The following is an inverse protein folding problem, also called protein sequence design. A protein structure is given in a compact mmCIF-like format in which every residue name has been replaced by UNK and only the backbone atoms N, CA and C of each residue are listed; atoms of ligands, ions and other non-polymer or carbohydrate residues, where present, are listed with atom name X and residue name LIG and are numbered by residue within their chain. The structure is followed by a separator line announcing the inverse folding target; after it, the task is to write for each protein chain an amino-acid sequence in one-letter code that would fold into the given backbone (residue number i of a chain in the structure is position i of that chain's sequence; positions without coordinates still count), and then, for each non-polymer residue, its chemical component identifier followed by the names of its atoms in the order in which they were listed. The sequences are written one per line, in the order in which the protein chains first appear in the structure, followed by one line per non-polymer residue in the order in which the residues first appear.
data_IF_832379175600
#
_entry.id   IF_832379175600
#
_cell.length_a   1.000
_cell.length_b   1.000
_cell.length_c   1.000
_cell.angle_alpha   90.00
_cell.angle_beta   90.00
_cell.angle_gamma   90.00
#
_symmetry.space_group_name_H-M   'P 1'
#
loop_
_entity.id
_entity.type
_entity.pdbx_description
1 polymer ?
#
# COMPACT_ATOMS: atom_id res chain seq x y z
N UNK A 1 4.65 15.43 -6.33
CA UNK A 1 3.06 15.16 -7.07
C UNK A 1 2.38 14.64 -5.58
N UNK A 2 0.80 15.64 -5.32
CA UNK A 2 -0.16 14.63 -4.41
C UNK A 2 -0.98 13.43 -5.28
N UNK A 3 -1.06 13.06 -3.71
CA UNK A 3 -1.90 11.68 -4.56
C UNK A 3 -2.76 11.96 -4.88
N UNK A 4 -3.81 12.87 -4.72
CA UNK A 4 -5.10 13.04 -5.47
C UNK A 4 -4.62 13.58 -6.89
N UNK A 5 -3.47 14.03 -6.89
CA UNK A 5 -3.19 14.74 -8.40
C UNK A 5 -2.57 13.83 -9.48
N UNK A 6 -2.19 12.87 -8.88
CA UNK A 6 -1.66 11.56 -9.45
C UNK A 6 -2.75 10.79 -9.98
N UNK A 7 -3.88 10.29 -8.93
CA UNK A 7 -4.92 9.43 -9.16
C UNK A 7 -6.08 10.66 -10.21
N UNK A 8 -5.77 11.80 -9.86
CA UNK A 8 -6.61 12.68 -11.61
C UNK A 8 -6.07 12.23 -12.58
N UNK A 9 -4.67 12.61 -13.27
CA UNK A 9 -4.25 12.14 -14.33
C UNK A 9 -3.88 10.63 -14.65
N UNK A 10 -4.16 9.86 -13.56
CA UNK A 10 -5.12 8.44 -13.91
C UNK A 10 -5.74 7.90 -14.65
N UNK A 11 -7.03 8.85 -13.96
CA UNK A 11 -8.15 8.46 -14.10
C UNK A 11 -8.48 9.28 -15.71
N UNK A 12 -7.81 10.22 -16.20
CA UNK A 12 -8.06 10.94 -17.68
C UNK A 12 -7.06 10.29 -18.46
N UNK A 13 -5.84 9.27 -18.33
CA UNK A 13 -5.70 8.51 -19.03
C UNK A 13 -6.44 7.43 -19.44
N UNK A 14 -7.61 6.65 -18.07
CA UNK A 14 -8.23 5.13 -18.30
C UNK A 14 -9.29 5.51 -18.85
N UNK A 15 -9.84 6.97 -18.47
CA UNK A 15 -10.76 6.92 -19.35
C UNK A 15 -11.35 6.75 -21.13
N UNK A 16 -9.76 7.49 -21.19
CA UNK A 16 -9.70 6.92 -22.96
C UNK A 16 -9.13 5.65 -23.08
N UNK A 17 -9.63 4.72 -21.97
CA UNK A 17 -8.81 3.34 -22.53
C UNK A 17 -10.50 2.28 -22.38
N UNK A 18 -10.99 2.42 -21.54
CA UNK A 18 -12.37 2.54 -21.34
C UNK A 18 -12.39 2.14 -19.30
N UNK A 19 -11.91 3.04 -19.00
CA UNK A 19 -11.68 2.61 -17.50
C UNK A 19 -10.94 1.40 -16.75
N UNK A 20 -10.72 1.83 -15.55
CA UNK A 20 -9.73 0.70 -14.67
C UNK A 20 -10.63 -0.30 -14.39
N UNK A 21 -9.62 -1.26 -14.70
CA UNK A 21 -10.16 -2.55 -14.97
C UNK A 21 -9.43 -3.61 -13.71
N UNK A 22 -8.48 -3.05 -13.31
CA UNK A 22 -8.00 -4.02 -11.97
C UNK A 22 -6.52 -3.12 -11.16
N UNK A 23 -6.13 -2.94 -10.03
CA UNK A 23 -5.11 -2.74 -9.03
C UNK A 23 -4.36 -3.72 -8.42
N UNK A 24 -2.93 -3.84 -9.09
CA UNK A 24 -2.09 -5.10 -8.30
C UNK A 24 -1.58 -4.13 -7.06
N UNK A 25 -1.36 -4.43 -6.55
CA UNK A 25 -0.83 -4.27 -4.91
C UNK A 25 0.86 -5.33 -5.04
N UNK A 26 1.80 -4.52 -5.29
CA UNK A 26 3.11 -5.46 -5.47
C UNK A 26 4.17 -4.80 -4.41
N UNK A 27 5.02 -5.70 -3.71
CA UNK A 27 5.91 -5.95 -2.17
C UNK A 27 6.37 -7.29 -2.37
N UNK A 28 7.28 -7.10 -1.29
CA UNK A 28 8.01 -7.74 -0.24
C UNK A 28 7.73 -7.54 1.62
N UNK A 29 7.48 -8.45 1.74
CA UNK A 29 7.72 -8.51 3.12
C UNK A 29 7.26 -7.37 4.17
N UNK A 30 7.78 -6.41 4.90
CA UNK A 30 7.31 -5.48 5.48
C UNK A 30 6.44 -4.27 4.38
N UNK A 31 7.17 -4.30 3.56
CA UNK A 31 6.67 -3.17 2.34
C UNK A 31 4.83 -3.82 1.96
N UNK A 32 5.06 -5.48 1.76
CA UNK A 32 3.51 -6.17 1.51
C UNK A 32 2.61 -5.90 2.75
N UNK A 33 3.13 -5.89 3.98
CA UNK A 33 2.16 -5.61 5.42
C UNK A 33 1.57 -4.40 4.91
N UNK A 34 2.61 -3.66 4.17
CA UNK A 34 1.99 -1.63 5.08
C UNK A 34 1.26 -1.49 3.80
N UNK A 35 1.23 -2.43 2.31
CA UNK A 35 0.14 -1.65 1.35
C UNK A 35 -0.91 -2.53 1.59
N UNK A 36 -1.09 -2.86 2.65
CA UNK A 36 -2.31 -3.98 2.82
C UNK A 36 -3.50 -3.16 2.76
N UNK A 37 -3.76 -2.12 3.78
CA UNK A 37 -4.46 -1.23 4.02
C UNK A 37 -5.12 -0.88 2.68
N UNK A 38 -4.79 -0.32 2.04
CA UNK A 38 -5.27 0.25 0.59
C UNK A 38 -5.95 -1.29 -0.34
N UNK A 39 -5.25 -2.23 -0.42
CA UNK A 39 -5.55 -3.15 -0.90
C UNK A 39 -6.77 -3.59 -0.63
N UNK A 40 -7.28 -3.79 1.17
CA UNK A 40 -7.95 -4.38 1.85
C UNK A 40 -9.47 -3.39 1.70
N UNK A 41 -9.04 -2.18 1.28
CA UNK A 41 -10.26 -1.16 1.38
C UNK A 41 -10.71 -1.31 -0.27
N UNK A 42 -10.12 -1.38 -1.23
CA UNK A 42 -10.40 -1.59 -2.61
C UNK A 42 -11.25 -3.09 -2.63
N UNK A 43 -10.78 -4.21 -1.74
CA UNK A 43 -11.64 -5.14 -2.20
C UNK A 43 -12.85 -5.22 -1.26
N UNK A 44 -12.74 -4.57 -0.31
CA UNK A 44 -14.05 -4.73 0.53
C UNK A 44 -15.22 -3.52 -0.31
N UNK A 45 -14.95 -2.06 -1.22
CA UNK A 45 -15.40 -1.14 -1.28
C UNK A 45 -15.78 -0.91 -2.24
N UNK A 46 -14.64 -1.41 -3.83
CA UNK A 46 -15.10 -1.24 -4.93
C UNK A 46 -15.97 -2.05 -5.44
N UNK A 47 -16.77 -1.83 -7.02
CA UNK A 47 -17.73 -2.14 -8.04
C UNK A 47 -17.53 -2.40 -8.66
N UNK A 48 -16.95 -1.79 -9.37
CA UNK A 48 -16.50 -1.65 -10.84
C UNK A 48 -15.17 -1.93 -11.45
N UNK A 49 -14.35 -2.43 -10.45
CA UNK A 49 -12.71 -2.66 -10.71
C UNK A 49 -12.32 -4.13 -9.46
N UNK A 50 -11.20 -4.66 -9.68
CA UNK A 50 -10.85 -4.97 -8.47
C UNK A 50 -9.19 -5.00 -7.82
N UNK A 51 -9.05 -5.97 -6.98
CA UNK A 51 -7.37 -5.37 -6.20
C UNK A 51 -7.28 -6.83 -5.81
N UNK A 52 -5.90 -7.18 -6.26
CA UNK A 52 -5.12 -8.12 -5.92
C UNK A 52 -3.85 -7.65 -5.58
N UNK A 53 -3.02 -8.97 -4.86
CA UNK A 53 -1.54 -8.65 -4.22
C UNK A 53 -0.82 -9.84 -5.05
N UNK A 54 0.58 -9.17 -4.94
CA UNK A 54 1.45 -10.06 -5.64
C UNK A 54 2.58 -9.74 -4.49
N UNK A 55 3.42 -10.71 -4.68
CA UNK A 55 4.97 -10.38 -4.24
C UNK A 55 5.68 -9.80 -5.47
N UNK A 56 6.93 -9.50 -5.01
CA UNK A 56 7.54 -8.63 -6.18
C UNK A 56 8.18 -9.96 -6.95
N UNK A 57 8.34 -10.74 -7.03
CA UNK A 57 9.08 -11.78 -7.70
C UNK A 57 8.23 -13.01 -8.32
N UNK A 58 7.02 -12.92 -7.92
CA UNK A 58 5.54 -13.85 -8.21
C UNK A 58 5.36 -12.58 -9.20
N UNK A 59 5.06 -11.52 -9.43
CA UNK A 59 4.80 -10.64 -10.47
C UNK A 59 5.36 -10.45 -11.35
N UNK A 60 6.82 -10.89 -11.53
CA UNK A 60 7.89 -10.71 -12.66
C UNK A 60 7.45 -12.02 -13.56
N UNK A 61 8.04 -13.63 -12.40
CA UNK A 61 8.27 -14.51 -12.99
C UNK A 61 6.99 -15.01 -13.54
N UNK A 62 5.95 -14.61 -13.41
CA UNK A 62 3.99 -14.77 -13.09
C UNK A 62 3.93 -14.16 -13.29
N UNK A 63 3.81 -13.55 -13.79
CA UNK A 63 3.26 -11.90 -14.53
C UNK A 63 1.61 -12.16 -14.83
N UNK A 64 0.63 -11.78 -14.24
CA UNK A 64 -0.88 -11.69 -14.68
C UNK A 64 -0.86 -11.63 -16.39
N UNK A 65 -1.85 -12.48 -16.42
CA UNK A 65 -2.05 -12.63 -17.81
C UNK A 65 -3.52 -10.83 -18.27
N UNK A 66 -4.03 -10.50 -17.24
CA UNK A 66 -4.41 -9.77 -17.66
C UNK A 66 -3.96 -8.41 -16.86
N UNK A 67 -2.81 -8.34 -16.94
CA UNK A 67 -2.16 -6.90 -16.91
C UNK A 67 -2.08 -6.17 -17.97
N UNK A 68 -2.79 -5.46 -18.24
CA UNK A 68 -2.78 -4.37 -19.39
C UNK A 68 -2.75 -2.69 -19.55
N UNK A 69 -3.08 -2.15 -19.77
CA UNK A 69 -3.28 -0.45 -20.02
C UNK A 69 -4.18 -0.26 -19.40
N UNK A 70 -5.17 -1.17 -18.74
CA UNK A 70 -6.47 -0.51 -18.11
C UNK A 70 -6.38 -1.16 -16.84
N UNK A 71 -4.73 -1.40 -16.00
CA UNK A 71 -4.32 -1.96 -15.16
C UNK A 71 -3.90 -0.50 -14.10
N UNK A 72 -3.64 -0.37 -13.58
CA UNK A 72 -2.48 0.28 -12.36
C UNK A 72 -1.87 -0.55 -11.48
N UNK A 73 -0.35 -0.66 -10.94
CA UNK A 73 0.15 -1.01 -10.62
C UNK A 73 0.95 -0.63 -9.18
N UNK A 74 0.60 -0.65 -8.07
CA UNK A 74 1.45 0.17 -7.09
C UNK A 74 2.22 -0.70 -6.14
N UNK A 75 3.66 -0.44 -6.35
CA UNK A 75 4.59 -1.23 -6.53
C UNK A 75 5.15 -0.39 -5.35
N UNK A 76 5.51 -1.06 -3.90
CA UNK A 76 6.25 -0.36 -2.69
C UNK A 76 7.70 -1.23 -2.25
N UNK A 77 8.42 -0.10 -2.60
CA UNK A 77 9.57 -0.75 -1.33
C UNK A 77 10.43 0.71 -0.75
N UNK A 78 10.97 0.48 0.47
CA UNK A 78 11.45 1.75 1.03
C UNK A 78 13.10 2.04 0.39
N UNK A 79 13.78 1.10 0.05
CA UNK A 79 14.81 0.94 -0.81
C UNK A 79 15.10 0.40 -1.99
N UNK A 80 13.72 0.40 -2.76
CA UNK A 80 13.94 0.08 -3.96
C UNK A 80 14.42 -1.14 -4.23
N UNK A 81 14.56 -2.89 -3.80
CA UNK A 81 14.89 -3.69 -3.87
C UNK A 81 15.23 -3.90 -5.58
N UNK A 82 16.08 -4.66 -6.09
CA UNK A 82 16.21 -4.82 -7.48
C UNK A 82 14.84 -5.68 -8.03
N UNK A 83 14.45 -6.47 -7.66
CA UNK A 83 13.33 -7.54 -7.67
C UNK A 83 11.55 -5.92 -8.13
N UNK A 84 12.04 -5.58 -7.15
CA UNK A 84 11.00 -4.68 -6.69
C UNK A 84 10.85 -3.46 -7.76
N UNK A 85 12.18 -3.04 -8.41
CA UNK A 85 12.26 -2.46 -10.04
C UNK A 85 12.10 -2.61 -11.05
N UNK A 86 12.33 -4.26 -10.93
CA UNK A 86 12.11 -5.31 -11.85
C UNK A 86 10.29 -5.04 -12.19
N UNK A 87 9.93 -5.27 -10.83
CA UNK A 87 7.97 -5.03 -11.26
C UNK A 87 7.50 -4.10 -11.91
N UNK A 88 8.34 -3.13 -11.20
CA UNK A 88 7.82 -1.73 -12.38
C UNK A 88 8.01 -1.51 -13.20
N UNK A 89 9.22 -2.17 -13.88
CA UNK A 89 9.73 -2.08 -15.87
C UNK A 89 8.63 -3.12 -15.99
N UNK A 90 7.96 -4.56 -15.69
CA UNK A 90 7.64 -5.40 -16.02
C UNK A 90 6.13 -4.92 -16.34
N UNK A 91 5.49 -4.27 -14.68
CA UNK A 91 4.28 -3.26 -15.38
C UNK A 91 4.09 -2.15 -16.38
N UNK A 92 5.60 -1.48 -16.69
CA UNK A 92 5.40 -0.81 -17.53
C UNK A 92 5.35 -1.32 -19.15
N UNK A 93 6.46 -2.50 -19.23
CA UNK A 93 6.31 -3.29 -20.85
C UNK A 93 4.69 -3.74 -20.85
N UNK A 94 4.10 -3.92 -19.89
CA UNK A 94 2.78 -4.50 -19.84
C UNK A 94 1.57 -3.56 -20.61
N UNK A 95 2.08 -2.23 -20.37
CA UNK A 95 0.90 -0.93 -20.55
C UNK A 95 0.34 -0.62 -19.02
N UNK A 96 0.80 -1.60 -18.43
CA UNK A 96 -0.05 -0.83 -16.98
C UNK A 96 0.88 0.82 -16.18
N UNK A 97 -0.33 1.21 -15.82
CA UNK A 97 0.01 2.44 -15.43
C UNK A 97 0.81 2.45 -13.88
N UNK A 98 2.47 2.99 -13.12
CA UNK A 98 2.80 2.86 -12.72
C UNK A 98 2.95 3.35 -11.31
N UNK A 99 2.75 3.42 -10.18
CA UNK A 99 2.77 4.15 -9.00
C UNK A 99 4.08 3.64 -7.96
N UNK A 100 4.98 3.92 -8.19
CA UNK A 100 5.79 3.35 -7.22
C UNK A 100 5.89 4.35 -6.37
N UNK A 101 5.95 3.58 -4.99
CA UNK A 101 5.63 4.02 -3.50
C UNK A 101 6.79 3.76 -3.02
N UNK A 102 7.84 4.86 -2.19
CA UNK A 102 9.10 4.70 -2.06
C UNK A 102 9.77 5.86 -1.22
N UNK A 103 10.65 5.12 -0.20
CA UNK A 103 11.60 6.28 0.53
C UNK A 103 12.06 7.47 0.04
N UNK A 104 12.65 7.59 -1.27
CA UNK A 104 13.20 8.81 -1.83
C UNK A 104 13.02 8.87 -3.17
N UNK A 105 13.42 9.67 -3.91
CA UNK A 105 13.29 10.28 -5.18
C UNK A 105 14.68 9.81 -5.80
N UNK A 106 15.79 9.19 -5.20
CA UNK A 106 17.22 9.09 -5.89
C UNK A 106 16.95 7.36 -6.30
N UNK A 107 16.16 6.56 -5.71
CA UNK A 107 15.66 5.23 -5.92
C UNK A 107 15.57 4.81 -7.41
N UNK A 108 16.14 3.36 -7.25
CA UNK A 108 15.68 3.24 -9.03
C UNK A 108 14.28 2.95 -9.29
N UNK A 109 13.29 2.65 -8.07
CA UNK A 109 11.92 2.76 -8.35
C UNK A 109 11.37 4.18 -8.82
N UNK A 110 12.11 5.26 -8.55
CA UNK A 110 11.34 6.86 -8.70
C UNK A 110 11.74 6.74 -10.17
N UNK A 111 13.03 6.10 -10.59
CA UNK A 111 13.54 6.22 -12.03
C UNK A 111 12.79 5.78 -12.71
N UNK A 112 12.07 5.04 -12.98
CA UNK A 112 11.47 3.77 -13.73
C UNK A 112 10.02 3.73 -13.69
N UNK A 113 9.43 4.26 -12.29
CA UNK A 113 7.65 4.59 -12.23
C UNK A 113 7.45 6.09 -12.90
N UNK A 114 6.32 5.60 -13.41
CA UNK A 114 5.50 6.24 -14.28
C UNK A 114 4.82 7.57 -13.19
N UNK A 115 4.54 7.39 -11.69
CA UNK A 115 4.16 7.96 -11.04
C UNK A 115 5.04 7.84 -9.58
N UNK A 116 5.49 8.71 -8.77
CA UNK A 116 6.09 8.46 -7.66
C UNK A 116 5.08 9.10 -6.41
N UNK A 117 5.29 8.10 -5.29
CA UNK A 117 4.85 8.35 -4.27
C UNK A 117 6.14 8.46 -3.28
N UNK A 118 6.15 9.55 -2.83
CA UNK A 118 7.09 9.52 -1.28
C UNK A 118 7.04 9.17 -0.14
N UNK A 119 7.17 8.18 0.98
CA UNK A 119 6.60 8.33 1.98
C UNK A 119 7.70 8.19 3.16
N UNK A 120 7.24 8.21 4.21
CA UNK A 120 7.85 8.71 5.60
C UNK A 120 8.06 6.82 6.33
N UNK A 121 9.36 6.40 6.52
CA UNK A 121 9.44 5.52 7.65
C UNK A 121 8.78 5.07 8.83
N UNK A 122 7.34 5.62 9.13
CA UNK A 122 6.55 5.87 10.06
C UNK A 122 7.47 6.86 11.11
N UNK A 123 8.29 8.05 10.38
CA UNK A 123 8.51 9.30 11.74
C UNK A 123 7.75 9.33 12.87
N UNK A 124 7.78 9.74 13.74
CA UNK A 124 7.30 10.21 14.97
C UNK A 124 6.26 11.62 14.43
N UNK A 125 5.32 11.61 14.47
CA UNK A 125 4.25 12.97 14.05
C UNK A 125 4.23 12.79 12.82
N UNK A 126 4.81 11.73 11.63
CA UNK A 126 4.50 12.00 10.46
C UNK A 126 4.03 10.47 9.92
N UNK A 127 3.45 10.12 10.29
CA UNK A 127 1.97 8.62 10.18
C UNK A 127 1.38 8.80 9.21
N UNK A 128 0.86 9.87 8.98
CA UNK A 128 -0.11 10.16 7.40
C UNK A 128 0.88 10.39 6.08
N UNK A 129 1.89 10.05 6.42
CA UNK A 129 2.87 10.41 5.35
C UNK A 129 3.54 9.00 5.13
N UNK A 130 3.03 8.00 5.88
CA UNK A 130 3.66 6.80 6.22
C UNK A 130 3.27 5.89 4.86
N UNK A 131 4.14 4.77 4.69
CA UNK A 131 3.68 3.95 3.08
C UNK A 131 1.95 3.30 3.76
N UNK A 132 1.90 2.40 4.69
CA UNK A 132 0.38 2.50 5.36
C UNK A 132 -0.59 3.48 5.14
N UNK A 133 -0.66 4.66 5.54
CA UNK A 133 -1.51 5.96 5.18
C UNK A 133 -1.23 6.29 3.77
N UNK A 134 -0.53 6.09 2.79
CA UNK A 134 -0.33 6.77 1.78
C UNK A 134 -0.97 5.59 0.91
N UNK A 135 -0.93 4.22 1.05
CA UNK A 135 -1.56 2.78 0.14
C UNK A 135 -3.17 3.62 0.51
N UNK A 136 -3.56 3.47 1.62
CA UNK A 136 -5.05 3.84 2.08
C UNK A 136 -5.10 5.40 1.33
N UNK A 137 -4.55 6.05 1.04
CA UNK A 137 -5.08 7.21 0.57
C UNK A 137 -5.19 7.15 -1.00
N UNK A 138 -4.25 7.03 -1.73
CA UNK A 138 -4.56 5.63 -2.93
C UNK A 138 -5.86 5.12 -3.47
N UNK A 139 -6.19 4.38 -2.12
CA UNK A 139 -7.51 3.54 -2.27
C UNK A 139 -8.52 4.49 -2.23
N UNK A 140 -8.43 5.74 -1.30
CA UNK A 140 -9.55 6.38 -1.01
C UNK A 140 -9.97 7.40 -2.34
N UNK A 141 -8.49 8.08 -2.47
CA UNK A 141 -8.61 8.68 -4.38
C UNK A 141 -9.12 7.30 -5.20
N UNK A 142 -8.91 6.60 -5.30
CA UNK A 142 -9.47 5.63 -6.38
C UNK A 142 -10.49 5.74 -6.19
N UNK A 143 -11.20 4.93 -5.21
CA UNK A 143 -12.38 4.68 -5.27
C UNK A 143 -13.49 6.11 -5.22
N UNK A 144 -13.38 7.51 -4.93
CA UNK A 144 -13.50 8.54 -4.81
C UNK A 144 -13.68 9.06 -6.35
N UNK A 145 -12.87 9.06 -6.87
CA UNK A 145 -12.62 9.64 -8.53
C UNK A 145 -13.26 8.70 -9.28
N UNK A 146 -13.33 7.66 -9.09
CA UNK A 146 -13.67 6.15 -10.15
C UNK A 146 -14.97 5.99 -10.08
N UNK A 147 -15.25 5.71 -9.15
CA UNK A 147 -16.91 5.57 -8.61
C UNK A 147 -17.63 6.43 -7.93
N UNK A 148 -17.17 7.46 -7.34
CA UNK A 148 -17.76 8.69 -6.76
C UNK A 148 -18.13 7.83 -5.41
N UNK A 149 -17.37 7.68 -4.59
CA UNK A 149 -17.42 6.77 -3.43
C UNK A 149 -17.98 7.45 -2.07
N UNK A 150 -19.34 7.00 -1.45
CA UNK A 150 -20.01 8.08 -0.38
C UNK A 150 -19.43 8.44 0.68
N UNK A 151 -18.36 7.21 1.06
CA UNK A 151 -17.62 7.54 2.27
C UNK A 151 -16.00 8.41 2.20
N UNK A 152 -16.08 9.17 1.23
CA UNK A 152 -15.15 10.01 0.77
C UNK A 152 -14.52 11.17 1.97
N UNK A 153 -15.79 11.92 1.91
CA UNK A 153 -15.47 12.96 3.01
C UNK A 153 -15.31 12.69 4.51
N UNK A 154 -15.74 11.40 5.00
CA UNK A 154 -15.64 10.67 6.26
C UNK A 154 -14.78 10.33 6.58
N UNK A 155 -13.81 9.65 5.44
CA UNK A 155 -12.41 9.21 5.81
C UNK A 155 -11.31 10.39 5.25
N UNK A 156 -11.68 11.32 4.44
CA UNK A 156 -10.50 12.16 4.68
C UNK A 156 -10.37 12.91 6.05
N UNK A 157 -11.77 12.90 6.93
CA UNK A 157 -11.73 13.63 7.80
C UNK A 157 -11.18 13.46 8.94
N UNK A 158 -11.57 11.47 8.96
CA UNK A 158 -10.93 10.92 10.00
C UNK A 158 -9.21 10.71 9.72
N UNK A 159 -8.83 10.51 8.37
CA UNK A 159 -7.40 10.34 8.17
C UNK A 159 -6.91 11.65 8.52
N UNK A 160 -7.22 12.75 8.60
CA UNK A 160 -6.29 14.51 9.53
C UNK A 160 -5.76 14.09 10.61
N UNK A 161 -6.52 13.39 11.29
CA UNK A 161 -6.37 12.48 12.82
C UNK A 161 -5.38 11.47 12.73
N UNK A 162 -4.56 10.76 11.82
CA UNK A 162 -3.89 10.07 11.75
C UNK A 162 -2.69 10.06 12.76
N UNK A 163 -1.89 11.31 12.86
CA UNK A 163 -0.71 11.39 13.49
C UNK A 163 -1.21 11.41 15.42
N UNK A 164 -1.85 11.64 15.48
CA UNK A 164 -2.74 12.00 16.84
C UNK A 164 -3.34 10.61 17.38
N UNK A 165 -3.92 9.87 16.67
CA UNK A 165 -4.77 8.75 16.70
C UNK A 165 -3.53 7.32 16.81
N UNK A 166 -2.40 7.66 16.29
CA UNK A 166 -1.16 6.87 16.53
C UNK A 166 -0.13 7.17 17.58
N UNK A 167 0.16 8.25 18.06
CA UNK A 167 0.81 8.69 19.04
C UNK A 167 -0.18 8.37 20.56
N UNK A 168 -1.47 8.48 20.55
CA UNK A 168 -2.61 8.15 21.53
C UNK A 168 -2.16 6.52 21.81
N UNK A 169 -2.88 5.52 20.72
CA UNK A 169 -2.79 4.24 21.00
C UNK A 169 -1.14 3.69 21.38
N UNK A 170 -0.01 4.55 20.91
CA UNK A 170 0.90 3.60 21.54
C UNK A 170 1.44 4.22 22.78
N UNK A 171 1.01 5.31 23.32
CA UNK A 171 1.02 5.64 24.69
C UNK A 171 0.10 4.79 25.33
N UNK A 172 -1.00 4.30 25.14
CA UNK A 172 -1.91 3.68 25.92
C UNK A 172 -1.82 2.01 26.13
N UNK A 173 -1.38 1.72 24.69
CA UNK A 173 -1.06 0.36 24.34
C UNK A 173 0.89 -0.55 25.03
N UNK A 174 1.52 0.68 25.14
CA UNK A 174 3.23 0.51 25.50
C UNK A 174 3.40 -0.66 26.58
N UNK A 175 2.47 0.20 27.25
CA UNK A 175 2.80 -0.59 28.91
C UNK A 175 2.43 -2.28 28.75
N UNK A 176 0.78 -2.46 28.32
CA UNK A 176 0.79 -3.66 28.18
C UNK A 176 1.69 -4.60 27.07
N UNK A 177 2.08 -3.58 26.21
CA UNK A 177 3.04 -4.44 25.17
C UNK A 177 4.52 -4.71 25.60
N UNK A 178 5.05 -4.09 26.65
CA UNK A 178 6.39 -3.88 27.34
C UNK A 178 6.22 -5.17 28.61
N UNK A 179 5.30 -5.54 29.26
CA UNK A 179 4.32 -6.15 29.92
C UNK A 179 4.51 -7.56 29.15
N UNK A 180 3.81 -7.94 28.42
CA UNK A 180 3.63 -8.88 27.39
C UNK A 180 5.42 -9.50 26.63
N UNK A 181 5.86 -8.73 26.30
CA UNK A 181 7.10 -9.01 25.97
C UNK A 181 8.16 -9.64 26.72
N UNK A 182 8.14 -8.94 27.94
CA UNK A 182 8.91 -9.64 29.14
C UNK A 182 8.30 -10.46 29.74
N UNK A 183 7.12 -11.45 29.57
CA UNK A 183 6.90 -12.10 30.13
C UNK A 183 6.96 -13.61 29.00
N UNK A 184 6.62 -13.27 27.90
CA UNK A 184 6.67 -14.40 27.04
C UNK A 184 8.17 -14.45 25.90
N UNK A 185 9.52 -13.62 26.54
CA UNK A 185 10.45 -13.38 25.45
C UNK A 185 10.78 -14.79 25.47
N UNK A 186 10.61 -15.48 26.18
CA UNK A 186 12.03 -16.73 26.50
C UNK A 186 10.54 -18.55 25.81
N UNK A 187 9.50 -17.64 25.14
CA UNK A 187 8.64 -18.62 24.25
C UNK A 187 9.30 -19.01 23.29
N UNK A 188 9.03 -20.51 22.96
CA UNK A 188 10.10 -20.92 21.07
C UNK A 188 8.82 -20.57 20.04
N UNK A 189 7.88 -20.55 20.15
CA UNK A 189 6.73 -20.36 19.28
C UNK A 189 5.75 -19.26 19.64
N UNK A 190 5.44 -18.18 18.44
CA UNK A 190 4.52 -17.41 18.55
C UNK A 190 3.28 -18.09 17.19
N UNK A 191 1.78 -17.98 17.53
CA UNK A 191 1.21 -18.04 16.73
C UNK A 191 0.27 -16.79 16.75
N UNK A 192 0.30 -16.27 15.32
CA UNK A 192 -0.43 -15.07 15.23
C UNK A 192 -1.67 -15.24 14.35
N UNK A 193 -2.54 -14.50 14.98
CA UNK A 193 -4.13 -14.73 14.53
C UNK A 193 -4.91 -13.64 14.21
N UNK A 194 -5.36 -13.45 12.94
CA UNK A 194 -5.98 -11.96 12.09
C UNK A 194 -6.52 -12.10 11.01
N UNK A 195 -7.66 -11.46 10.89
CA UNK A 195 -8.73 -11.28 9.57
C UNK A 195 -8.81 -9.89 9.04
N UNK A 196 -9.38 -9.58 8.55
CA UNK A 196 -9.91 -8.18 7.89
C UNK A 196 -8.90 -7.74 7.87
N UNK A 197 -9.17 -5.83 8.02
CA UNK A 197 -7.77 -5.31 7.99
C UNK A 197 -6.74 -5.30 8.51
N UNK A 198 -6.62 -6.23 10.17
CA UNK A 198 -5.62 -6.48 10.80
C UNK A 198 -4.43 -7.61 10.19
N UNK A 199 -5.04 -8.14 9.00
CA UNK A 199 -4.38 -9.35 8.50
C UNK A 199 -2.46 -8.83 7.97
N UNK A 200 -2.83 -7.36 7.36
CA UNK A 200 -1.40 -6.93 7.31
C UNK A 200 -0.83 -6.91 8.47
N UNK A 201 -0.96 -6.69 9.46
CA UNK A 201 -0.02 -6.50 10.87
C UNK A 201 0.28 -7.85 11.04
N UNK A 202 -0.52 -8.78 11.29
CA UNK A 202 0.02 -10.13 11.74
C UNK A 202 0.53 -10.78 10.90
N UNK A 203 0.75 -10.81 8.97
CA UNK A 203 1.66 -10.92 8.67
C UNK A 203 3.26 -10.51 9.04
N UNK A 204 3.20 -8.63 8.90
CA UNK A 204 4.36 -8.18 9.27
C UNK A 204 4.86 -8.66 10.64
N UNK A 205 4.01 -9.39 11.79
CA UNK A 205 4.49 -9.50 13.05
C UNK A 205 5.50 -11.04 12.81
N UNK A 206 4.66 -11.94 12.25
CA UNK A 206 5.05 -13.33 11.81
C UNK A 206 6.30 -13.31 10.94
N UNK A 207 6.44 -12.06 9.64
CA UNK A 207 6.86 -12.23 8.81
C UNK A 207 8.74 -11.41 8.95
N UNK A 208 8.82 -10.71 9.40
CA UNK A 208 9.52 -9.35 9.59
C UNK A 208 9.67 -8.66 11.53
N UNK A 209 9.36 -9.37 11.96
CA UNK A 209 9.40 -8.99 13.59
C UNK A 209 9.74 -10.80 14.69
N UNK A 210 8.72 -11.35 14.12
CA UNK A 210 9.56 -12.72 14.87
C UNK A 210 10.01 -13.31 13.88
#
# INVERSE_FOLDING_TARGET
MEIKQIITEIKQKLDTKGGLKHVYFVACGGSKAAIFPGLYLLQSEAKTFSATTYTSNEFVHATPKELDERCVAVICSLKATPETVKAVETANAKGAITIAMTGSMETGMAKVGQYVVVYSNGAPQDYSNSNQACSLRIGFELLHQIEGWDKYDKAMDAYQYINEIVDEAKKECLPAAQAWAEKEKDEPVFYVLASGSNYGVAYSMCCCHF
#
